data_IF_898345547757
#
_entry.id   IF_898345547757
#
_cell.length_a   1.000
_cell.length_b   1.000
_cell.length_c   1.000
_cell.angle_alpha   90.00
_cell.angle_beta   90.00
_cell.angle_gamma   90.00
#
_symmetry.space_group_name_H-M   'P 1'
#
loop_
_entity.id
_entity.type
_entity.pdbx_description
1 polymer ?
#
# COMPACT_ATOMS: atom_id res chain seq x y z
N UNK A 1 -31.89 48.99 0.89
CA UNK A 1 -31.55 49.38 2.90
C UNK A 1 -31.99 48.16 3.38
N UNK A 2 -30.66 47.68 4.08
CA UNK A 2 -30.85 46.74 4.84
C UNK A 2 -29.35 46.84 5.11
N UNK A 3 -29.01 46.45 6.44
CA UNK A 3 -27.60 46.84 6.90
C UNK A 3 -27.22 45.39 7.07
N UNK A 4 -25.94 44.98 6.66
CA UNK A 4 -25.45 43.83 7.82
C UNK A 4 -24.56 44.19 8.55
N UNK A 5 -25.02 43.79 9.64
CA UNK A 5 -23.67 43.55 11.55
C UNK A 5 -22.78 42.96 11.16
N UNK A 6 -21.60 43.31 11.29
CA UNK A 6 -20.54 42.45 11.12
C UNK A 6 -20.15 42.23 12.77
N UNK A 7 -20.01 40.96 13.38
CA UNK A 7 -19.79 40.51 14.46
C UNK A 7 -18.60 40.29 15.06
N UNK A 8 -17.95 40.88 15.38
CA UNK A 8 -16.33 40.61 16.27
C UNK A 8 -16.34 39.78 17.24
N UNK A 9 -16.13 38.52 17.16
CA UNK A 9 -15.58 37.56 18.32
C UNK A 9 -14.22 38.03 18.50
N UNK A 10 -14.32 38.37 19.70
CA UNK A 10 -12.94 38.71 20.22
C UNK A 10 -12.50 37.33 21.04
N UNK A 11 -11.65 36.60 21.07
CA UNK A 11 -10.86 36.03 21.53
C UNK A 11 -9.63 36.55 22.84
N UNK A 12 -10.29 36.26 24.36
CA UNK A 12 -9.27 36.68 25.20
C UNK A 12 -8.36 35.84 25.85
N UNK A 13 -6.99 36.09 25.02
CA UNK A 13 -6.11 34.99 25.99
C UNK A 13 -5.39 35.44 27.45
N UNK A 14 -5.98 34.86 28.37
CA UNK A 14 -5.66 34.62 29.98
C UNK A 14 -4.14 33.70 30.00
N UNK A 15 -3.16 34.78 30.45
CA UNK A 15 -2.06 33.99 30.68
C UNK A 15 -1.90 33.54 32.03
N UNK A 16 -1.79 32.36 32.61
CA UNK A 16 -1.66 32.13 34.10
C UNK A 16 -0.11 31.71 34.08
N UNK A 17 0.84 32.60 35.03
CA UNK A 17 2.10 32.73 35.28
C UNK A 17 2.12 31.62 36.88
N UNK A 18 2.18 30.45 36.34
CA UNK A 18 2.40 29.50 37.22
C UNK A 18 4.02 29.62 37.97
N UNK A 19 3.75 30.14 39.25
CA UNK A 19 5.40 29.87 40.24
C UNK A 19 5.68 28.80 40.39
N UNK A 20 6.84 28.38 40.04
CA UNK A 20 7.43 26.83 40.76
C UNK A 20 8.55 27.41 41.58
N UNK A 21 8.39 26.93 43.05
CA UNK A 21 9.23 27.02 44.01
C UNK A 21 9.67 25.81 43.87
N UNK A 22 11.07 25.71 43.77
CA UNK A 22 11.87 24.67 43.91
C UNK A 22 12.82 24.53 45.12
N UNK A 23 12.64 23.62 45.42
CA UNK A 23 13.44 22.97 47.16
C UNK A 23 14.29 22.29 46.56
N UNK A 24 15.92 23.32 47.23
CA UNK A 24 16.73 22.52 46.98
C UNK A 24 16.90 21.55 48.39
N UNK A 25 17.59 20.12 47.98
CA UNK A 25 18.13 19.34 48.93
C UNK A 25 19.24 19.47 49.16
N UNK A 26 19.95 19.28 50.29
CA UNK A 26 21.44 18.86 50.14
C UNK A 26 22.03 17.67 49.91
N UNK A 27 22.99 17.85 48.99
CA UNK A 27 23.71 16.66 48.26
C UNK A 27 24.87 15.95 48.94
N UNK A 28 24.67 14.44 49.63
CA UNK A 28 25.98 14.47 50.20
C UNK A 28 26.40 14.10 48.83
N UNK A 29 27.78 13.98 49.35
CA UNK A 29 28.98 13.68 49.09
C UNK A 29 28.82 12.02 49.12
N UNK A 30 29.16 11.29 48.23
CA UNK A 30 28.96 9.71 48.16
C UNK A 30 30.45 9.27 47.86
N UNK A 31 31.37 8.81 48.50
CA UNK A 31 32.45 8.96 48.01
C UNK A 31 32.98 7.81 47.21
N UNK A 32 34.14 7.80 46.47
CA UNK A 32 34.14 6.39 44.80
C UNK A 32 34.60 5.33 45.49
N UNK A 33 33.74 4.14 45.36
CA UNK A 33 34.29 3.02 45.55
C UNK A 33 34.80 2.49 44.42
N UNK A 34 36.28 2.12 44.55
CA UNK A 34 37.15 1.55 43.17
C UNK A 34 36.24 0.34 42.91
N UNK A 35 36.08 0.41 41.52
CA UNK A 35 35.10 -0.60 40.67
C UNK A 35 36.51 -1.99 40.29
N UNK A 36 36.39 -2.94 41.17
CA UNK A 36 37.01 -4.48 40.91
C UNK A 36 36.84 -4.99 39.56
N UNK A 37 38.12 -5.01 39.12
CA UNK A 37 38.19 -5.51 37.92
C UNK A 37 37.45 -6.51 37.14
N UNK A 38 36.09 -6.64 37.11
CA UNK A 38 35.43 -8.07 36.58
C UNK A 38 35.86 -8.07 35.03
N UNK A 39 36.37 -9.08 34.74
CA UNK A 39 36.73 -9.87 33.37
C UNK A 39 35.36 -10.11 32.75
N UNK A 40 35.05 -8.88 32.04
CA UNK A 40 34.58 -9.41 30.92
C UNK A 40 34.64 -10.08 29.59
N UNK A 41 34.08 -11.45 30.07
CA UNK A 41 34.12 -12.67 29.02
C UNK A 41 33.72 -12.33 27.73
N UNK A 42 34.54 -12.92 26.79
CA UNK A 42 33.84 -12.39 24.99
C UNK A 42 32.90 -12.36 25.40
N UNK A 43 31.46 -11.57 25.06
CA UNK A 43 30.05 -12.34 24.37
C UNK A 43 30.25 -12.12 23.11
N UNK A 44 30.35 -14.17 22.41
CA UNK A 44 30.26 -14.50 21.35
C UNK A 44 28.99 -13.24 20.62
N UNK A 45 29.30 -12.91 19.45
CA UNK A 45 29.07 -11.89 18.59
C UNK A 45 28.00 -13.12 17.58
N UNK A 46 26.91 -13.05 18.36
CA UNK A 46 25.90 -13.94 17.13
C UNK A 46 25.98 -13.11 15.71
N UNK A 47 26.42 -13.76 15.19
CA UNK A 47 26.66 -13.89 13.61
C UNK A 47 25.97 -12.90 13.21
N UNK A 48 25.79 -11.74 12.50
CA UNK A 48 25.44 -10.60 11.81
C UNK A 48 24.98 -11.08 10.20
N UNK A 49 23.48 -12.26 10.60
CA UNK A 49 22.99 -12.45 9.71
C UNK A 49 22.28 -11.42 8.71
N UNK A 50 22.91 -11.05 7.50
CA UNK A 50 23.02 -10.02 6.99
C UNK A 50 21.56 -9.90 6.43
N UNK A 51 20.84 -8.60 5.32
CA UNK A 51 19.39 -8.72 4.99
C UNK A 51 19.15 -10.04 4.04
N UNK A 52 17.95 -10.85 4.67
CA UNK A 52 17.32 -11.73 4.01
C UNK A 52 16.78 -11.51 2.74
N UNK A 53 17.57 -12.06 1.49
CA UNK A 53 17.05 -11.80 0.28
C UNK A 53 15.79 -12.33 -0.06
N UNK A 54 14.29 -11.56 -0.23
CA UNK A 54 13.02 -12.04 -0.42
C UNK A 54 13.04 -13.47 -1.32
N UNK A 55 12.35 -14.32 -1.13
CA UNK A 55 11.95 -15.56 -2.66
C UNK A 55 10.53 -15.09 -2.93
N UNK A 56 10.16 -15.76 -3.68
CA UNK A 56 9.26 -15.04 -4.76
C UNK A 56 8.52 -16.78 -6.03
N UNK A 57 7.94 -17.02 -5.60
CA UNK A 57 6.95 -18.51 -6.45
C UNK A 57 5.73 -17.32 -7.42
N UNK A 58 5.63 -17.65 -8.85
CA UNK A 58 5.03 -17.60 -9.84
C UNK A 58 4.03 -17.90 -9.29
N UNK A 59 3.02 -17.21 -9.13
CA UNK A 59 1.65 -17.72 -9.22
C UNK A 59 0.39 -17.44 -10.59
N UNK A 60 0.61 -16.74 -11.49
CA UNK A 60 0.26 -16.28 -12.81
C UNK A 60 0.63 -15.16 -13.46
N UNK A 61 -0.25 -15.12 -14.79
CA UNK A 61 -0.41 -14.18 -15.57
C UNK A 61 -1.79 -13.46 -15.41
N UNK A 62 -1.95 -12.40 -15.43
CA UNK A 62 -3.37 -11.73 -14.84
C UNK A 62 -3.10 -10.96 -16.31
N UNK A 63 -4.31 -11.14 -17.41
CA UNK A 63 -4.35 -10.02 -18.47
C UNK A 63 -5.44 -9.59 -18.09
N UNK A 64 -5.80 -7.99 -18.59
CA UNK A 64 -7.04 -7.61 -18.40
C UNK A 64 -7.62 -6.98 -19.48
N UNK A 65 -9.01 -6.61 -19.87
CA UNK A 65 -9.18 -5.69 -20.84
C UNK A 65 -9.60 -4.32 -20.13
N UNK A 66 -9.16 -3.09 -20.57
CA UNK A 66 -9.64 -2.18 -20.33
C UNK A 66 -11.16 -1.98 -20.99
N UNK A 67 -11.90 -0.90 -20.83
CA UNK A 67 -13.39 -0.30 -21.74
C UNK A 67 -13.09 1.03 -21.32
N UNK A 68 -14.56 2.06 -21.07
CA UNK A 68 -13.97 3.06 -20.78
C UNK A 68 -13.66 3.39 -20.00
N UNK A 69 -13.24 5.10 -20.59
CA UNK A 69 -12.92 5.76 -19.06
C UNK A 69 -13.62 7.24 -18.95
N UNK A 70 -13.69 7.51 -17.46
CA UNK A 70 -13.79 8.40 -16.87
C UNK A 70 -13.15 9.32 -16.35
N UNK A 71 -13.02 10.18 -16.41
CA UNK A 71 -12.32 11.83 -15.26
C UNK A 71 -13.16 12.69 -15.02
N UNK A 72 -12.69 12.87 -13.81
CA UNK A 72 -12.83 13.78 -12.31
C UNK A 72 -11.61 14.64 -12.30
N UNK A 73 -11.72 15.98 -13.12
CA UNK A 73 -10.61 16.13 -12.81
C UNK A 73 -10.78 17.53 -11.87
N UNK A 74 -9.23 17.98 -12.07
CA UNK A 74 -8.97 19.23 -10.49
C UNK A 74 -9.62 19.12 -9.33
N UNK A 75 -9.82 17.91 -8.72
CA UNK A 75 -10.32 17.31 -7.12
C UNK A 75 -9.31 17.45 -6.01
N UNK A 76 -9.64 17.42 -4.44
CA UNK A 76 -8.54 18.01 -3.77
C UNK A 76 -7.38 17.07 -3.90
N UNK A 77 -7.54 15.82 -4.16
CA UNK A 77 -6.14 14.67 -4.77
C UNK A 77 -6.04 14.75 -5.83
N UNK A 78 -6.34 15.54 -6.39
CA UNK A 78 -5.43 15.68 -7.99
C UNK A 78 -6.78 14.75 -9.04
N UNK A 79 -6.72 14.87 -10.09
CA UNK A 79 -7.03 14.22 -11.30
C UNK A 79 -7.42 12.79 -10.80
N UNK A 80 -8.50 12.51 -11.21
CA UNK A 80 -9.08 10.80 -10.91
C UNK A 80 -9.52 10.66 -12.22
N UNK A 81 -8.59 9.10 -12.60
CA UNK A 81 -9.87 8.43 -13.71
C UNK A 81 -10.23 7.24 -13.52
N UNK A 82 -11.49 6.79 -14.01
CA UNK A 82 -12.17 6.00 -13.64
C UNK A 82 -12.03 4.70 -15.01
N UNK A 83 -11.13 3.41 -14.32
CA UNK A 83 -11.26 2.84 -16.20
C UNK A 83 -11.97 1.48 -15.79
N UNK A 84 -12.89 1.30 -16.72
CA UNK A 84 -13.45 -0.03 -16.52
C UNK A 84 -12.97 -1.03 -17.05
N UNK A 85 -12.57 -2.31 -15.90
CA UNK A 85 -12.37 -3.85 -16.79
C UNK A 85 -13.43 -4.06 -17.28
N UNK A 86 -13.50 -4.30 -18.80
CA UNK A 86 -14.59 -5.32 -19.13
C UNK A 86 -14.46 -6.64 -19.69
N UNK A 87 -13.58 -7.49 -19.18
CA UNK A 87 -13.19 -8.94 -19.31
C UNK A 87 -11.27 -9.24 -19.10
N UNK A 88 -11.14 -10.57 -19.13
CA UNK A 88 -9.56 -10.67 -19.13
C UNK A 88 -9.48 -12.29 -18.29
N UNK A 89 -8.44 -12.73 -18.35
CA UNK A 89 -8.34 -13.46 -17.85
C UNK A 89 -6.69 -13.84 -16.83
N UNK A 90 -6.73 -14.83 -15.76
CA UNK A 90 -5.77 -15.49 -15.22
C UNK A 90 -5.15 -16.49 -15.40
N UNK A 91 -4.11 -16.82 -15.35
CA UNK A 91 -3.68 -18.24 -16.08
C UNK A 91 -2.25 -18.13 -14.96
N UNK A 92 -2.13 -19.55 -14.14
CA UNK A 92 -0.86 -19.72 -13.55
C UNK A 92 -1.15 -21.17 -13.59
N UNK A 93 -0.34 -22.11 -12.76
CA UNK A 93 0.08 -23.75 -12.56
C UNK A 93 -1.17 -24.20 -11.55
N UNK A 94 -1.34 -23.17 -11.02
CA UNK A 94 -1.88 -23.60 -9.61
C UNK A 94 -4.25 -23.11 -10.01
N UNK A 95 -3.93 -22.51 -10.73
CA UNK A 95 -5.03 -21.22 -10.71
C UNK A 95 -5.27 -20.76 -12.40
N UNK A 96 -6.32 -20.87 -12.54
CA UNK A 96 -7.01 -20.24 -14.14
C UNK A 96 -8.28 -19.56 -13.73
N UNK A 97 -8.66 -18.60 -14.06
CA UNK A 97 -9.71 -18.14 -13.84
C UNK A 97 -10.21 -16.76 -15.24
N UNK A 98 -11.45 -16.53 -14.73
CA UNK A 98 -12.25 -15.47 -15.88
C UNK A 98 -12.17 -14.16 -14.99
N UNK A 99 -11.79 -12.99 -15.56
CA UNK A 99 -11.72 -11.59 -14.92
C UNK A 99 -13.83 -11.69 -15.09
N UNK A 100 -14.49 -10.89 -14.00
CA UNK A 100 -15.91 -11.02 -13.58
C UNK A 100 -15.99 -9.32 -14.21
N UNK A 101 -17.28 -8.80 -14.60
CA UNK A 101 -17.74 -7.76 -14.31
C UNK A 101 -18.99 -7.37 -13.04
N UNK A 102 -19.13 -6.55 -12.63
CA UNK A 102 -18.58 -5.30 -12.55
C UNK A 102 -16.81 -5.39 -11.86
N UNK A 103 -15.74 -4.41 -12.37
CA UNK A 103 -14.60 -4.33 -12.43
C UNK A 103 -13.86 -3.13 -12.74
N UNK A 104 -13.43 -2.77 -11.67
CA UNK A 104 -12.30 -1.29 -12.56
C UNK A 104 -11.12 -0.93 -11.94
N UNK A 105 -10.49 0.10 -12.58
CA UNK A 105 -9.40 0.91 -11.66
C UNK A 105 -9.99 2.27 -11.40
N UNK A 106 -9.23 2.67 -10.53
CA UNK A 106 -9.53 4.21 -9.75
C UNK A 106 -8.55 4.74 -9.82
N UNK A 107 -8.09 4.87 -10.40
CA UNK A 107 -6.36 6.13 -11.01
C UNK A 107 -6.46 7.60 -10.23
N UNK A 108 -5.28 7.30 -9.30
CA UNK A 108 -4.99 8.81 -9.38
C UNK A 108 -3.94 9.25 -10.03
N UNK A 109 -4.07 9.95 -10.95
CA UNK A 109 -2.63 11.40 -11.75
C UNK A 109 -2.13 11.82 -10.74
N UNK A 110 -0.59 11.66 -10.74
CA UNK A 110 0.04 12.63 -9.79
C UNK A 110 0.43 13.47 -10.66
N UNK A 111 1.16 14.56 -10.03
CA UNK A 111 2.08 16.02 -10.39
C UNK A 111 3.28 15.79 -11.06
N UNK A 112 3.73 14.39 -10.87
CA UNK A 112 5.78 14.03 -10.76
C UNK A 112 5.06 12.96 -12.47
N UNK A 113 3.63 13.09 -12.99
CA UNK A 113 3.54 11.95 -14.19
C UNK A 113 3.23 10.49 -14.25
N UNK A 114 3.46 10.28 -12.70
CA UNK A 114 3.27 8.78 -12.18
C UNK A 114 1.50 8.57 -11.89
N UNK A 115 1.24 7.56 -11.93
CA UNK A 115 -0.10 7.53 -11.69
C UNK A 115 -0.28 6.01 -10.22
N UNK A 116 -1.21 6.40 -9.28
CA UNK A 116 -1.40 5.44 -8.68
C UNK A 116 -2.49 4.49 -8.71
N UNK A 117 -2.38 3.13 -8.85
CA UNK A 117 -3.33 2.21 -9.38
C UNK A 117 -4.23 2.26 -7.82
N UNK A 118 -6.04 2.08 -7.99
CA UNK A 118 -6.46 1.33 -7.04
C UNK A 118 -7.73 0.24 -7.76
N UNK A 119 -7.59 -0.64 -7.65
CA UNK A 119 -8.24 -1.95 -8.65
C UNK A 119 -9.03 -2.94 -8.13
N UNK A 120 -9.98 -3.16 -8.48
CA UNK A 120 -10.88 -4.20 -7.63
C UNK A 120 -11.54 -4.92 -9.02
N UNK A 121 -11.48 -6.48 -8.84
CA UNK A 121 -12.04 -7.56 -9.90
C UNK A 121 -12.39 -8.51 -9.01
N UNK A 122 -12.76 -9.06 -9.48
CA UNK A 122 -13.47 -10.50 -9.20
C UNK A 122 -12.96 -11.67 -10.47
N UNK A 123 -12.11 -12.77 -9.82
CA UNK A 123 -11.80 -13.97 -10.70
C UNK A 123 -13.09 -14.83 -9.93
N UNK A 124 -13.46 -15.71 -11.57
CA UNK A 124 -13.97 -16.61 -11.46
C UNK A 124 -13.38 -18.03 -12.15
N UNK A 125 -13.28 -19.19 -11.34
CA UNK A 125 -12.17 -19.94 -11.79
C UNK A 125 -13.25 -21.00 -12.67
N UNK A 126 -11.96 -21.40 -13.08
CA UNK A 126 -12.49 -22.78 -14.33
C UNK A 126 -13.49 -23.75 -13.77
N UNK A 127 -13.00 -23.99 -12.21
CA UNK A 127 -14.04 -24.98 -11.56
C UNK A 127 -15.07 -24.10 -10.78
N UNK A 128 -15.14 -22.91 -11.27
CA UNK A 128 -16.76 -21.95 -10.15
C UNK A 128 -16.68 -21.00 -9.03
N UNK A 129 -15.41 -21.67 -8.51
CA UNK A 129 -15.05 -21.00 -7.09
C UNK A 129 -15.17 -19.00 -7.79
N UNK A 130 -15.18 -18.22 -6.40
CA UNK A 130 -15.20 -16.85 -6.93
C UNK A 130 -13.79 -16.20 -5.94
N UNK A 131 -12.88 -15.64 -6.81
CA UNK A 131 -12.09 -14.85 -5.59
C UNK A 131 -11.92 -13.30 -5.81
N UNK A 132 -12.18 -12.74 -5.39
CA UNK A 132 -12.33 -10.83 -4.49
C UNK A 132 -10.22 -10.65 -5.31
N UNK A 133 -9.98 -9.95 -6.27
CA UNK A 133 -8.76 -9.61 -5.86
C UNK A 133 -8.69 -8.35 -5.97
N UNK A 134 -7.97 -7.68 -4.93
CA UNK A 134 -7.74 -6.10 -4.75
C UNK A 134 -6.20 -5.84 -4.94
N UNK A 135 -5.74 -4.81 -5.50
CA UNK A 135 -4.79 -4.27 -5.50
C UNK A 135 -4.01 -2.85 -5.48
N UNK A 136 -3.18 -2.25 -5.00
CA UNK A 136 -2.62 -0.83 -5.58
C UNK A 136 -1.59 -0.63 -5.69
N UNK A 137 -1.41 0.08 -6.96
CA UNK A 137 0.26 0.22 -7.80
C UNK A 137 0.60 1.51 -8.02
N UNK A 138 1.54 1.53 -8.55
CA UNK A 138 2.01 2.54 -8.68
C UNK A 138 2.98 2.38 -10.95
N UNK A 139 2.35 3.45 -11.68
CA UNK A 139 2.33 3.35 -13.04
C UNK A 139 2.69 4.04 -13.22
N UNK A 140 3.36 4.29 -14.65
CA UNK A 140 4.63 5.08 -15.18
C UNK A 140 4.36 5.00 -16.71
N UNK A 141 4.20 6.19 -17.20
CA UNK A 141 4.21 6.15 -18.73
C UNK A 141 5.45 5.87 -19.50
N UNK A 142 5.37 5.05 -20.49
CA UNK A 142 6.45 4.59 -21.12
C UNK A 142 6.19 5.62 -22.62
N UNK A 143 7.35 4.95 -23.07
CA UNK A 143 6.79 5.37 -24.90
C UNK A 143 6.21 3.89 -25.47
N UNK A 144 6.27 2.67 -24.92
CA UNK A 144 5.52 1.52 -25.40
C UNK A 144 4.10 1.51 -24.49
N UNK A 145 3.83 2.48 -24.09
CA UNK A 145 2.71 2.12 -23.40
C UNK A 145 2.73 2.51 -21.75
N UNK A 146 2.83 1.64 -20.93
CA UNK A 146 2.73 2.10 -19.16
C UNK A 146 3.68 1.14 -18.75
N UNK A 147 4.54 1.21 -18.08
CA UNK A 147 5.24 0.63 -16.83
C UNK A 147 3.76 0.27 -15.40
N UNK A 148 4.18 -0.83 -14.91
CA UNK A 148 3.08 -0.66 -13.76
C UNK A 148 3.80 -1.87 -12.72
N UNK A 149 3.68 -1.78 -11.71
CA UNK A 149 4.14 -2.24 -10.26
C UNK A 149 2.93 -2.55 -9.35
N UNK A 150 2.35 -3.43 -9.00
CA UNK A 150 1.42 -4.11 -8.00
C UNK A 150 1.37 -4.81 -6.79
N UNK A 151 0.62 -4.84 -5.88
CA UNK A 151 0.61 -5.45 -4.76
C UNK A 151 -1.00 -6.48 -4.36
N UNK A 152 -1.21 -7.12 -5.31
CA UNK A 152 -2.24 -7.86 -5.38
C UNK A 152 -2.89 -8.47 -4.47
N UNK A 153 -3.88 -8.83 -3.53
CA UNK A 153 -4.72 -9.68 -2.17
C UNK A 153 -5.25 -10.39 -2.62
N UNK A 154 -6.00 -11.47 -2.13
CA UNK A 154 -6.77 -12.66 -2.83
C UNK A 154 -7.88 -12.73 -1.75
N UNK A 155 -9.30 -12.58 -1.97
CA UNK A 155 -10.45 -13.17 -0.92
C UNK A 155 -11.21 -14.52 -1.31
N UNK A 156 -11.19 -14.95 -0.85
CA UNK A 156 -12.14 -16.05 -0.96
C UNK A 156 -13.13 -17.08 0.28
N UNK A 157 -13.70 -17.22 0.27
CA UNK A 157 -14.54 -18.40 0.77
C UNK A 157 -14.18 -19.87 0.33
N UNK A 158 -13.75 -19.99 -0.54
CA UNK A 158 -13.54 -21.54 -1.31
C UNK A 158 -12.49 -21.71 -0.68
N UNK A 159 -12.77 -23.07 -0.33
CA UNK A 159 -11.64 -24.12 0.86
C UNK A 159 -10.61 -24.32 -0.18
N UNK A 160 -10.56 -24.78 -1.91
CA UNK A 160 -9.86 -24.85 -2.42
C UNK A 160 -8.93 -24.13 -2.70
N UNK A 161 -9.06 -22.89 -2.33
CA UNK A 161 -8.95 -21.32 -2.91
C UNK A 161 -8.05 -20.67 -1.58
N UNK A 162 -8.43 -20.83 -0.73
CA UNK A 162 -8.10 -20.55 0.84
C UNK A 162 -6.67 -19.94 0.61
N UNK A 163 -6.02 -20.34 0.88
CA UNK A 163 -4.25 -20.89 0.47
C UNK A 163 -4.03 -19.25 -0.06
N UNK A 164 -4.72 -18.89 -1.07
CA UNK A 164 -4.25 -17.17 -1.56
C UNK A 164 -4.57 -16.33 -0.88
N UNK A 165 -5.32 -15.93 0.48
CA UNK A 165 -6.02 -15.20 1.44
C UNK A 165 -4.74 -14.93 2.49
N UNK A 166 -3.97 -16.15 2.16
CA UNK A 166 -2.70 -15.86 3.26
C UNK A 166 -1.05 -15.30 2.88
N UNK A 167 -1.17 -15.42 1.46
CA UNK A 167 0.00 -14.97 0.58
C UNK A 167 0.20 -13.22 0.35
N UNK A 168 1.23 -12.72 0.70
CA UNK A 168 1.20 -11.10 0.10
C UNK A 168 1.86 -11.90 -1.82
N UNK A 169 1.62 -10.79 -2.46
CA UNK A 169 1.88 -11.02 -4.13
C UNK A 169 2.26 -9.48 -4.33
N UNK A 170 3.46 -9.45 -5.30
CA UNK A 170 3.43 -8.55 -5.81
C UNK A 170 3.44 -9.07 -7.36
N UNK A 171 2.88 -7.75 -7.86
CA UNK A 171 2.85 -7.95 -9.51
C UNK A 171 4.23 -7.20 -10.54
N UNK A 172 4.88 -7.25 -11.86
CA UNK A 172 5.14 -6.25 -12.32
C UNK A 172 4.06 -6.50 -13.80
N UNK A 173 3.81 -5.52 -14.29
CA UNK A 173 3.29 -5.43 -15.56
C UNK A 173 3.47 -3.97 -16.44
N UNK A 174 2.80 -4.51 -17.51
CA UNK A 174 2.75 -3.48 -18.42
C UNK A 174 1.30 -3.35 -19.24
N UNK A 175 1.07 -2.31 -19.74
CA UNK A 175 -0.42 -1.81 -20.65
C UNK A 175 0.33 -1.29 -22.06
N UNK A 176 -0.30 -1.86 -23.30
CA UNK A 176 -0.10 -1.90 -24.30
C UNK A 176 -1.53 -1.88 -25.23
N UNK A 177 -1.74 -0.76 -25.74
CA UNK A 177 -3.45 -0.25 -26.03
C UNK A 177 -4.28 -0.20 -24.79
N UNK A 178 -5.57 -1.61 -25.07
CA UNK A 178 -6.25 -1.89 -23.82
C UNK A 178 -5.90 -2.43 -23.13
N UNK A 179 -4.99 -3.63 -23.39
CA UNK A 179 -4.89 -4.66 -22.52
C UNK A 179 -3.84 -4.46 -21.14
N UNK A 180 -3.96 -4.74 -20.32
CA UNK A 180 -3.21 -4.78 -19.35
C UNK A 180 -2.67 -6.17 -19.11
N UNK A 181 -1.44 -6.38 -18.68
CA UNK A 181 -0.86 -7.59 -18.59
C UNK A 181 0.22 -7.20 -16.66
N UNK A 182 0.37 -8.21 -16.10
CA UNK A 182 0.70 -8.41 -14.91
C UNK A 182 0.97 -9.76 -14.93
N UNK A 183 2.76 -10.50 -14.53
CA UNK A 183 2.80 -11.31 -14.08
C UNK A 183 3.13 -11.10 -12.80
N UNK A 184 2.55 -11.95 -11.96
CA UNK A 184 2.49 -12.31 -10.38
C UNK A 184 2.95 -13.30 -9.41
N UNK A 185 3.55 -12.89 -8.38
CA UNK A 185 4.35 -13.37 -7.64
C UNK A 185 3.88 -13.72 -6.19
N UNK A 186 3.31 -14.77 -5.33
CA UNK A 186 3.78 -14.65 -4.13
C UNK A 186 5.05 -14.08 -3.47
N UNK A 187 5.33 -13.68 -2.51
CA UNK A 187 6.23 -13.68 -1.37
C UNK A 187 6.33 -14.49 -0.70
N UNK A 188 7.30 -15.57 -0.04
CA UNK A 188 7.80 -16.48 0.86
C UNK A 188 8.50 -16.09 1.76
#
# INVERSE_FOLDING_TARGET
MLSIQEGLVRVRTELLVGLVLTALAPFALAQPSTPGSATVAPRAQSGTEGPRSPAFEYLGTLRAETGTRTVVENGPQGTRTIVQVVGGRFEGPRLKAAVLTPAGDWITNRADGSYRLDVRLTLKTDDGALILVTYNGIGQTTNAGASLRIAPLFETGDSRYVWLTRLQAIGVGERVGTTVKYDIYALK
#
